data_IF_906906380325
#
_entry.id   IF_906906380325
#
_cell.length_a   1.000
_cell.length_b   1.000
_cell.length_c   1.000
_cell.angle_alpha   90.00
_cell.angle_beta   90.00
_cell.angle_gamma   90.00
#
_symmetry.space_group_name_H-M   'P 1'
#
loop_
_entity.id
_entity.type
_entity.pdbx_description
1 polymer ?
#
# COMPACT_ATOMS: atom_id res chain seq x y z
N UNK A 1 -25.76 -13.94 -32.59
CA UNK A 1 -25.53 -12.76 -31.90
C UNK A 1 -25.73 -13.78 -30.23
N UNK A 2 -24.74 -13.84 -29.76
CA UNK A 2 -24.73 -14.36 -28.31
C UNK A 2 -24.30 -13.18 -27.40
N UNK A 3 -24.30 -13.42 -26.20
CA UNK A 3 -23.84 -12.79 -25.18
C UNK A 3 -21.94 -12.39 -25.38
N UNK A 4 -20.86 -13.61 -26.19
CA UNK A 4 -20.04 -13.73 -26.54
C UNK A 4 -19.86 -12.92 -27.27
N UNK A 5 -20.93 -13.16 -28.54
CA UNK A 5 -20.21 -12.38 -29.57
C UNK A 5 -20.47 -10.80 -29.34
N UNK A 6 -21.18 -10.16 -28.29
CA UNK A 6 -20.91 -9.42 -28.02
C UNK A 6 -19.84 -8.51 -27.06
N UNK A 7 -19.00 -9.65 -26.05
CA UNK A 7 -17.67 -9.02 -25.67
C UNK A 7 -16.58 -9.20 -26.53
N UNK A 8 -16.95 -9.88 -27.56
CA UNK A 8 -15.70 -10.01 -28.71
C UNK A 8 -15.73 -8.60 -29.55
N UNK A 9 -17.19 -8.06 -30.19
CA UNK A 9 -17.49 -6.68 -30.36
C UNK A 9 -16.58 -5.35 -29.47
N UNK A 10 -17.13 -5.67 -27.99
CA UNK A 10 -16.35 -4.67 -26.87
C UNK A 10 -14.95 -4.60 -27.26
N UNK A 11 -14.49 -6.32 -26.91
CA UNK A 11 -12.67 -5.93 -27.00
C UNK A 11 -11.90 -5.10 -28.26
N UNK A 12 -12.94 -5.95 -29.55
CA UNK A 12 -12.37 -4.87 -30.87
C UNK A 12 -12.59 -3.58 -31.03
N UNK A 13 -13.70 -3.27 -30.53
CA UNK A 13 -13.86 -1.28 -30.01
C UNK A 13 -12.80 -0.98 -29.17
N UNK A 14 -12.42 -1.84 -27.96
CA UNK A 14 -11.28 -0.96 -26.96
C UNK A 14 -9.85 -1.15 -27.12
N UNK A 15 -10.12 -2.47 -27.99
CA UNK A 15 -8.52 -2.16 -28.99
C UNK A 15 -8.45 -1.29 -29.72
N UNK A 16 -9.19 -0.85 -30.88
CA UNK A 16 -9.20 -0.24 -31.82
C UNK A 16 -8.90 1.28 -31.40
N UNK A 17 -9.83 2.05 -30.37
CA UNK A 17 -10.07 3.30 -29.53
C UNK A 17 -8.80 2.89 -28.83
N UNK A 18 -8.38 2.11 -27.70
CA UNK A 18 -6.85 2.47 -27.60
C UNK A 18 -5.74 2.26 -28.81
N UNK A 19 -5.56 1.73 -29.36
CA UNK A 19 -4.90 2.44 -30.90
C UNK A 19 -5.04 3.48 -31.33
N UNK A 20 -5.89 4.18 -31.43
CA UNK A 20 -5.89 5.16 -31.97
C UNK A 20 -5.55 6.40 -30.92
N UNK A 21 -6.11 6.24 -29.65
CA UNK A 21 -5.95 7.34 -28.92
C UNK A 21 -5.28 7.46 -27.44
N UNK A 22 -4.24 6.35 -27.43
CA UNK A 22 -3.22 5.26 -26.62
C UNK A 22 -3.95 5.47 -25.28
N UNK A 23 -3.18 5.78 -24.07
CA UNK A 23 -3.57 5.24 -22.98
C UNK A 23 -3.89 6.95 -22.31
N UNK A 24 -4.81 7.70 -23.49
CA UNK A 24 -5.54 9.07 -23.23
C UNK A 24 -6.68 8.62 -21.96
N UNK A 25 -7.44 7.81 -21.51
CA UNK A 25 -8.37 7.58 -20.56
C UNK A 25 -7.75 7.48 -19.30
N UNK A 26 -6.72 6.29 -19.62
CA UNK A 26 -5.53 6.57 -18.06
C UNK A 26 -5.10 7.81 -17.83
N UNK A 27 -4.85 8.08 -18.66
CA UNK A 27 -3.98 9.75 -18.28
C UNK A 27 -4.71 10.70 -17.14
N UNK A 28 -6.03 11.11 -18.34
CA UNK A 28 -6.52 11.58 -18.07
C UNK A 28 -7.67 11.15 -16.85
N UNK A 29 -7.85 10.11 -15.98
CA UNK A 29 -8.24 9.49 -15.12
C UNK A 29 -6.76 9.65 -13.49
N UNK A 30 -5.53 9.62 -14.12
CA UNK A 30 -4.75 10.18 -13.09
C UNK A 30 -4.96 11.30 -12.41
N UNK A 31 -5.13 12.27 -13.38
CA UNK A 31 -5.14 13.81 -14.10
C UNK A 31 -6.20 14.02 -12.86
N UNK A 32 -7.28 13.26 -13.14
CA UNK A 32 -8.88 14.19 -12.70
C UNK A 32 -9.29 13.52 -11.94
N UNK A 33 -8.73 12.17 -11.47
CA UNK A 33 -9.49 11.13 -10.90
C UNK A 33 -10.78 10.43 -11.55
N UNK A 34 -11.36 9.73 -10.33
CA UNK A 34 -12.52 8.82 -10.87
C UNK A 34 -13.84 9.69 -11.49
N UNK A 35 -13.87 11.36 -11.56
CA UNK A 35 -14.64 12.30 -12.32
C UNK A 35 -14.38 12.12 -13.76
N UNK A 36 -13.42 11.75 -13.79
CA UNK A 36 -13.29 12.03 -15.29
C UNK A 36 -14.11 10.64 -15.98
N UNK A 37 -13.61 9.51 -15.36
CA UNK A 37 -14.76 8.31 -15.82
C UNK A 37 -16.72 8.51 -16.04
N UNK A 38 -16.63 9.42 -14.93
CA UNK A 38 -17.87 9.21 -14.49
C UNK A 38 -18.37 10.44 -15.22
N UNK A 39 -17.89 11.44 -16.09
CA UNK A 39 -18.30 12.19 -17.21
C UNK A 39 -18.40 11.71 -17.80
N UNK A 40 -17.24 10.76 -18.42
CA UNK A 40 -17.74 10.38 -20.22
C UNK A 40 -19.06 9.41 -20.07
N UNK A 41 -19.15 8.28 -18.75
CA UNK A 41 -20.51 7.40 -18.72
C UNK A 41 -21.83 8.60 -18.64
N UNK A 42 -21.28 9.85 -17.81
CA UNK A 42 -23.12 10.86 -17.91
C UNK A 42 -23.04 11.42 -19.34
N UNK A 43 -21.74 11.13 -20.05
CA UNK A 43 -21.90 11.80 -21.27
C UNK A 43 -22.63 11.05 -22.49
N UNK A 44 -22.66 9.67 -22.06
CA UNK A 44 -23.43 8.48 -22.89
C UNK A 44 -24.75 8.38 -22.46
N UNK A 45 -24.79 8.47 -21.21
CA UNK A 45 -26.12 8.38 -20.58
C UNK A 45 -27.33 9.27 -20.83
N UNK A 46 -27.01 10.75 -20.98
CA UNK A 46 -27.18 11.89 -21.41
C UNK A 46 -27.58 11.46 -23.03
N UNK A 47 -26.90 11.22 -23.99
CA UNK A 47 -26.94 10.82 -25.20
C UNK A 47 -28.31 9.80 -25.19
N UNK A 48 -28.35 8.42 -24.44
CA UNK A 48 -29.55 7.38 -24.20
C UNK A 48 -30.83 7.90 -23.93
N UNK A 49 -30.47 9.05 -22.96
CA UNK A 49 -31.89 9.56 -22.78
C UNK A 49 -32.05 10.06 -23.90
N UNK A 50 -31.58 11.01 -24.13
CA UNK A 50 -32.07 12.07 -25.84
C UNK A 50 -32.63 11.07 -27.01
N UNK A 51 -32.35 9.84 -26.96
CA UNK A 51 -32.41 8.99 -27.94
C UNK A 51 -33.62 8.11 -28.04
N UNK A 52 -34.11 7.88 -26.53
CA UNK A 52 -35.13 7.47 -26.64
C UNK A 52 -36.30 8.44 -26.07
N UNK A 53 -36.29 9.62 -25.90
CA UNK A 53 -37.23 10.98 -26.02
C UNK A 53 -37.64 11.37 -27.83
N UNK A 54 -36.40 11.23 -28.41
CA UNK A 54 -36.53 11.64 -29.73
C UNK A 54 -36.12 10.27 -30.73
N UNK A 55 -36.91 9.62 -31.08
CA UNK A 55 -36.58 8.78 -32.04
C UNK A 55 -36.19 8.89 -33.50
N UNK A 56 -36.73 10.05 -33.73
CA UNK A 56 -36.78 10.58 -35.31
C UNK A 56 -36.33 11.82 -35.75
N UNK A 57 -35.00 11.97 -34.92
CA UNK A 57 -34.34 13.38 -35.32
C UNK A 57 -33.04 12.76 -36.11
N UNK A 58 -33.15 12.91 -37.67
CA UNK A 58 -32.23 12.07 -38.28
C UNK A 58 -31.23 12.65 -38.50
N UNK A 59 -30.75 13.38 -37.41
CA UNK A 59 -29.33 13.82 -37.25
C UNK A 59 -28.39 13.06 -36.07
N UNK A 60 -28.57 12.14 -35.67
CA UNK A 60 -27.54 11.33 -34.92
C UNK A 60 -26.63 10.84 -35.28
N UNK A 61 -25.52 10.78 -35.42
CA UNK A 61 -24.82 9.82 -36.30
C UNK A 61 -23.82 8.43 -35.33
N UNK A 62 -24.32 8.37 -34.43
CA UNK A 62 -24.45 7.25 -33.63
C UNK A 62 -25.94 6.56 -32.98
N UNK A 63 -25.88 5.32 -33.01
CA UNK A 63 -26.97 4.34 -33.09
C UNK A 63 -27.44 4.54 -30.89
N UNK A 64 -28.59 3.87 -30.74
CA UNK A 64 -28.51 3.58 -29.41
C UNK A 64 -27.83 2.27 -29.02
N UNK A 65 -27.72 1.22 -29.78
CA UNK A 65 -27.06 0.07 -29.49
C UNK A 65 -25.47 0.61 -29.52
N UNK A 66 -24.64 1.14 -30.11
CA UNK A 66 -23.53 1.54 -30.33
C UNK A 66 -23.39 2.68 -28.92
N UNK A 67 -24.01 3.21 -28.88
CA UNK A 67 -24.34 4.21 -27.18
C UNK A 67 -23.99 3.39 -26.03
N UNK A 68 -25.08 2.07 -25.98
CA UNK A 68 -24.89 1.07 -24.88
C UNK A 68 -23.29 0.40 -25.21
N UNK A 69 -22.95 -0.10 -26.16
CA UNK A 69 -21.73 -0.67 -26.42
C UNK A 69 -20.44 0.51 -25.65
N UNK A 70 -20.40 1.32 -25.96
CA UNK A 70 -20.00 2.66 -25.50
C UNK A 70 -19.51 2.72 -24.08
N UNK A 71 -21.45 2.38 -23.97
CA UNK A 71 -21.06 2.66 -22.24
C UNK A 71 -20.78 1.61 -21.44
N UNK A 72 -20.98 0.93 -21.53
CA UNK A 72 -20.02 -0.51 -21.58
C UNK A 72 -18.38 -0.77 -21.88
N UNK A 73 -18.18 -0.69 -22.17
CA UNK A 73 -16.60 0.03 -22.93
C UNK A 73 -16.01 1.20 -21.77
N UNK A 74 -16.57 2.21 -21.50
CA UNK A 74 -16.52 3.12 -20.40
C UNK A 74 -15.94 2.58 -19.07
N UNK A 75 -17.31 2.11 -18.85
CA UNK A 75 -17.46 1.07 -17.57
C UNK A 75 -16.32 0.27 -17.15
N UNK A 76 -16.31 -0.90 -17.96
CA UNK A 76 -15.14 -1.50 -18.05
C UNK A 76 -13.41 -0.86 -18.01
N UNK A 77 -13.49 0.48 -18.98
CA UNK A 77 -12.21 0.74 -18.79
C UNK A 77 -11.98 1.30 -17.48
N UNK A 78 -13.08 2.12 -16.57
CA UNK A 78 -13.03 2.60 -15.57
C UNK A 78 -12.65 1.41 -14.42
N UNK A 79 -13.12 0.34 -14.38
CA UNK A 79 -12.64 -0.89 -13.42
C UNK A 79 -11.09 -1.07 -13.61
N UNK A 80 -10.68 -1.15 -15.36
CA UNK A 80 -9.44 -1.75 -15.18
C UNK A 80 -8.18 -0.54 -14.72
N UNK A 81 -8.55 0.72 -14.99
CA UNK A 81 -7.69 2.21 -14.13
C UNK A 81 -7.68 1.33 -12.79
N UNK A 82 -8.76 1.65 -12.02
CA UNK A 82 -9.14 1.45 -10.67
C UNK A 82 -8.29 0.17 -10.49
N UNK A 83 -8.48 -0.77 -10.85
CA UNK A 83 -7.42 -2.11 -10.62
C UNK A 83 -6.02 -1.97 -10.47
N UNK A 84 -5.55 -1.04 -11.77
CA UNK A 84 -3.78 -1.02 -11.82
C UNK A 84 -3.43 0.32 -10.68
N UNK A 85 -4.49 1.12 -10.91
CA UNK A 85 -3.94 1.91 -9.33
C UNK A 85 -3.48 1.16 -8.54
N UNK A 86 -4.17 0.34 -8.03
CA UNK A 86 -4.42 -0.10 -7.01
C UNK A 86 -3.29 -1.04 -6.73
N UNK A 87 -3.00 -2.00 -7.76
CA UNK A 87 -1.55 -2.54 -8.02
C UNK A 87 -0.52 -1.30 -7.42
N UNK A 88 -0.10 -0.83 -8.48
CA UNK A 88 0.85 0.39 -8.44
C UNK A 88 0.68 1.09 -6.82
N UNK A 89 -0.49 1.10 -6.27
CA UNK A 89 -0.03 1.81 -5.14
C UNK A 89 0.41 0.64 -4.00
N UNK A 90 0.12 -0.83 -4.11
CA UNK A 90 0.57 -1.65 -3.05
C UNK A 90 1.65 -2.21 -3.56
N UNK A 91 2.58 -2.09 -4.65
CA UNK A 91 4.06 -2.56 -4.85
C UNK A 91 4.63 -0.81 -4.25
N UNK A 92 3.69 -0.25 -4.50
CA UNK A 92 4.76 0.93 -3.71
C UNK A 92 4.92 0.81 -2.46
N UNK A 93 3.96 0.30 -1.73
CA UNK A 93 3.68 0.71 -0.19
C UNK A 93 4.76 -1.11 0.05
N UNK A 94 4.69 -1.94 -0.16
CA UNK A 94 5.78 -3.28 -0.39
C UNK A 94 6.79 -2.41 -0.30
N UNK A 95 7.24 -1.67 -1.38
CA UNK A 95 9.15 -1.43 -1.94
C UNK A 95 9.55 0.02 -0.58
N UNK A 96 8.48 0.54 0.31
CA UNK A 96 8.15 1.12 2.04
C UNK A 96 8.60 0.47 3.02
N UNK A 97 7.79 -0.67 2.36
CA UNK A 97 8.06 -1.16 4.37
C UNK A 97 9.03 -2.20 4.08
N UNK A 98 9.37 -2.22 2.72
CA UNK A 98 10.89 -3.18 2.46
C UNK A 98 12.53 -2.22 2.86
N UNK A 99 12.29 -1.19 2.64
CA UNK A 99 13.05 -0.07 2.70
C UNK A 99 13.01 0.41 4.19
N UNK A 100 11.96 0.84 4.50
CA UNK A 100 11.92 0.57 6.28
C UNK A 100 12.13 -0.27 6.94
N UNK A 101 12.23 -1.54 7.02
CA UNK A 101 12.46 -2.66 7.58
C UNK A 101 14.38 -2.85 7.41
N UNK A 102 14.69 -2.81 6.18
CA UNK A 102 16.40 -2.64 6.01
C UNK A 102 17.07 -1.75 6.89
N UNK A 103 16.13 -0.50 6.97
CA UNK A 103 16.81 0.45 7.63
C UNK A 103 17.03 -0.05 9.36
N UNK A 104 15.85 -0.17 9.73
CA UNK A 104 15.74 -1.22 10.90
C UNK A 104 16.56 -1.96 11.54
N UNK A 105 16.50 -3.18 10.44
CA UNK A 105 17.23 -4.23 11.04
C UNK A 105 19.18 -3.62 10.58
N UNK A 106 19.51 -2.65 9.95
CA UNK A 106 20.72 -2.20 9.82
C UNK A 106 21.19 -1.32 11.07
N UNK A 107 20.16 -0.96 11.75
CA UNK A 107 19.96 -0.19 12.89
C UNK A 107 20.50 -0.79 14.39
N UNK A 108 20.08 -1.93 14.34
CA UNK A 108 19.80 -2.82 15.21
C UNK A 108 21.30 -3.80 14.84
N UNK A 109 21.64 -3.93 13.52
CA UNK A 109 22.92 -4.76 13.35
C UNK A 109 24.09 -3.82 13.60
N UNK A 110 24.03 -2.82 14.44
CA UNK A 110 25.16 -1.90 14.76
C UNK A 110 25.19 -1.94 16.16
N UNK A 111 24.12 -1.85 16.69
CA UNK A 111 23.55 -1.71 18.19
C UNK A 111 23.85 -3.18 18.79
N UNK A 112 23.90 -4.42 18.12
CA UNK A 112 24.55 -5.55 18.24
C UNK A 112 26.06 -5.63 18.05
N UNK A 113 26.84 -5.32 17.23
CA UNK A 113 28.16 -4.90 17.54
C UNK A 113 28.64 -4.25 18.40
N UNK A 114 27.96 -3.21 18.46
CA UNK A 114 28.56 -2.37 19.41
C UNK A 114 28.39 -3.06 20.82
N UNK A 115 27.23 -3.63 21.31
CA UNK A 115 27.41 -4.46 22.70
C UNK A 115 28.13 -5.39 22.27
N UNK A 116 28.48 -6.46 21.11
CA UNK A 116 29.24 -7.52 21.27
C UNK A 116 31.15 -6.77 21.64
N UNK A 117 31.33 -5.39 20.89
CA UNK A 117 32.41 -4.92 21.30
C UNK A 117 32.92 -4.26 22.84
N UNK A 118 31.78 -4.45 23.13
CA UNK A 118 31.62 -3.60 24.49
C UNK A 118 31.58 -5.00 25.39
N UNK A 119 30.84 -5.82 25.40
CA UNK A 119 31.63 -7.37 25.70
C UNK A 119 32.92 -7.84 25.96
N UNK A 120 33.87 -7.61 24.75
CA UNK A 120 34.51 -8.08 24.74
C UNK A 120 35.21 -7.17 25.21
N UNK A 121 35.38 -6.16 25.25
CA UNK A 121 35.79 -5.43 26.24
C UNK A 121 35.96 -5.16 27.10
N UNK A 122 34.91 -5.55 28.00
CA UNK A 122 34.59 -6.12 29.90
C UNK A 122 35.86 -7.42 30.03
N UNK A 123 36.68 -7.13 30.74
CA UNK A 123 37.76 -8.23 31.24
C UNK A 123 37.04 -8.26 32.39
N UNK A 124 36.29 -9.33 33.04
CA UNK A 124 36.01 -9.52 34.45
C UNK A 124 36.96 -10.01 35.52
N UNK A 125 37.67 -10.68 34.74
CA UNK A 125 39.47 -10.65 36.16
C UNK A 125 39.53 -9.22 36.32
N UNK A 126 40.07 -8.21 35.37
CA UNK A 126 40.64 -7.36 35.43
C UNK A 126 39.41 -6.30 36.45
N UNK A 127 38.08 -5.91 36.28
CA UNK A 127 37.27 -5.51 37.53
C UNK A 127 37.06 -6.27 38.69
N UNK A 128 37.38 -7.78 38.85
CA UNK A 128 37.34 -8.23 39.96
C UNK A 128 38.88 -7.85 40.79
N UNK A 129 39.72 -7.33 40.22
CA UNK A 129 41.29 -7.33 40.69
C UNK A 129 41.71 -6.01 40.62
N UNK A 130 40.60 -5.23 40.26
CA UNK A 130 40.49 -3.34 40.45
C UNK A 130 39.41 -2.74 41.59
N UNK A 131 38.60 -3.59 42.12
CA UNK A 131 37.68 -3.19 42.83
C UNK A 131 36.87 -1.89 42.72
N UNK A 132 35.92 -1.89 41.57
CA UNK A 132 35.40 -0.93 41.48
C UNK A 132 34.60 -0.59 42.46
N UNK A 133 34.06 1.09 42.79
CA UNK A 133 34.02 1.69 44.23
C UNK A 133 33.95 1.18 45.29
N UNK A 134 32.76 0.03 45.07
CA UNK A 134 32.08 -0.42 46.34
C UNK A 134 33.75 -1.70 46.72
N UNK A 135 34.60 -1.31 47.71
CA UNK A 135 35.68 -2.59 48.26
C UNK A 135 34.95 -3.76 48.79
N UNK A 136 34.98 -4.95 48.10
CA UNK A 136 34.88 -5.98 48.14
C UNK A 136 33.90 -6.50 48.98
N UNK A 137 33.64 -8.42 48.59
CA UNK A 137 32.40 -9.09 48.38
C UNK A 137 31.83 -9.25 49.61
N UNK A 138 32.62 -8.68 51.23
CA UNK A 138 31.98 -8.61 52.25
C UNK A 138 30.64 -7.85 52.27
N UNK A 139 30.74 -6.61 51.58
CA UNK A 139 29.43 -5.94 52.12
C UNK A 139 28.11 -6.31 50.88
N UNK A 140 28.42 -6.94 50.62
CA UNK A 140 26.89 -7.45 49.75
C UNK A 140 25.99 -8.53 50.99
N UNK A 141 27.32 -9.04 51.53
CA UNK A 141 26.50 -10.75 52.36
C UNK A 141 26.76 -10.16 54.22
N UNK A 142 26.67 -9.05 54.35
CA UNK A 142 26.58 -8.85 55.95
C UNK A 142 24.75 -8.45 55.66
N UNK A 143 24.24 -8.83 55.58
CA UNK A 143 22.68 -8.70 56.05
C UNK A 143 22.75 -9.29 57.50
N UNK A 144 22.97 -8.75 58.35
CA UNK A 144 22.83 -8.54 60.04
C UNK A 144 21.60 -9.33 59.89
N UNK A 145 21.19 -10.31 60.02
CA UNK A 145 20.20 -11.25 60.93
C UNK A 145 20.73 -11.39 62.00
N UNK A 146 20.42 -10.23 62.77
CA UNK A 146 20.86 -10.78 64.82
C UNK A 146 19.19 -10.29 64.63
N UNK A 147 18.56 -11.23 64.61
CA UNK A 147 17.55 -11.63 65.44
C UNK A 147 17.31 -12.35 66.85
N UNK A 148 17.08 -11.50 68.00
CA UNK A 148 16.23 -12.09 69.17
C UNK A 148 17.28 -12.63 70.13
N UNK A 149 17.24 -11.91 71.37
CA UNK A 149 16.44 -12.69 72.63
C UNK A 149 17.77 -13.08 73.47
N UNK A 150 17.79 -12.28 74.58
CA UNK A 150 17.76 -13.63 75.77
C UNK A 150 17.68 -12.29 77.45
N UNK A 151 16.18 -11.86 77.69
CA UNK A 151 15.47 -11.95 79.05
C UNK A 151 16.15 -11.68 80.40
N UNK A 152 15.91 -10.60 81.20
CA UNK A 152 15.43 -10.94 82.05
C UNK A 152 16.50 -10.58 83.71
N UNK A 153 16.55 -9.17 84.02
CA UNK A 153 16.14 -8.88 85.46
C UNK A 153 15.85 -7.85 86.01
#
# INVERSE_FOLDING_TARGET
MTFKDLLDELLETYEKKNADYGDSFKKTHLEFGEIAGLTRISDKVNRLVSLSKKPNSGAYFESKRDTYMDLANYCLMQVLVMEGTKEEYEETVDRYEESLCRAVLNEEMKLEESIRKLGNAFNADDYMQNKGPWESKDMLLSSDSEANDETIN
#
